data_IF_942638932685
#
_entry.id   IF_942638932685
#
_cell.length_a   1.000
_cell.length_b   1.000
_cell.length_c   1.000
_cell.angle_alpha   90.00
_cell.angle_beta   90.00
_cell.angle_gamma   90.00
#
_symmetry.space_group_name_H-M   'P 1'
#
loop_
_entity.id
_entity.type
_entity.pdbx_description
1 polymer ?
#
# COMPACT_ATOMS: atom_id res chain seq x y z
N UNK A 1 17.51 -0.95 57.23
CA UNK A 1 16.43 -0.74 56.33
C UNK A 1 17.44 -1.01 55.02
N UNK A 2 16.20 -2.34 54.58
CA UNK A 2 17.03 -2.90 53.49
C UNK A 2 15.95 -2.06 52.31
N UNK A 3 16.89 -1.48 51.18
CA UNK A 3 16.15 -1.35 50.42
C UNK A 3 15.71 -1.82 49.43
N UNK A 4 14.27 -2.04 49.02
CA UNK A 4 13.57 -3.20 48.25
C UNK A 4 13.84 -2.50 46.54
N UNK A 5 14.73 -3.21 45.93
CA UNK A 5 14.95 -3.25 44.32
C UNK A 5 13.56 -3.37 43.84
N UNK A 6 13.02 -2.84 43.74
CA UNK A 6 11.59 -3.49 42.87
C UNK A 6 11.93 -4.16 41.58
N UNK A 7 11.70 -4.89 41.77
CA UNK A 7 11.98 -5.91 40.37
C UNK A 7 10.84 -6.03 39.07
N UNK A 8 10.67 -4.90 38.66
CA UNK A 8 9.15 -4.77 37.47
C UNK A 8 9.66 -3.69 36.14
N UNK A 9 11.15 -3.65 35.79
CA UNK A 9 11.34 -2.43 35.00
C UNK A 9 12.48 -3.15 33.73
N UNK A 10 12.62 -4.99 34.01
CA UNK A 10 13.78 -5.59 33.27
C UNK A 10 12.56 -6.04 31.87
N UNK A 11 12.63 -4.84 30.65
CA UNK A 11 12.36 -5.48 28.96
C UNK A 11 10.81 -5.28 28.93
N UNK A 12 10.65 -3.83 28.69
CA UNK A 12 9.83 -3.34 28.04
C UNK A 12 10.27 -3.18 26.32
N UNK A 13 10.32 -4.38 25.50
CA UNK A 13 10.63 -3.87 23.89
C UNK A 13 10.42 -2.43 23.96
N UNK A 14 11.66 -1.80 23.35
CA UNK A 14 11.20 -0.36 23.00
C UNK A 14 10.26 -0.58 21.45
N UNK A 15 9.23 0.66 21.25
CA UNK A 15 8.42 0.17 19.94
C UNK A 15 9.49 0.77 18.88
N UNK A 16 8.99 0.10 17.78
CA UNK A 16 10.18 0.22 16.43
C UNK A 16 10.06 1.88 15.69
N UNK A 17 8.75 2.26 16.28
CA UNK A 17 8.49 3.65 15.39
C UNK A 17 7.84 4.70 16.51
N UNK A 18 8.43 5.42 16.25
CA UNK A 18 7.34 7.06 17.09
C UNK A 18 6.18 7.37 15.98
N UNK A 19 6.34 7.61 15.03
CA UNK A 19 4.83 8.21 13.74
C UNK A 19 4.40 7.11 13.50
N UNK A 20 3.22 7.15 13.26
CA UNK A 20 2.42 6.13 11.93
C UNK A 20 1.67 7.09 11.35
N UNK A 21 1.39 6.83 9.74
CA UNK A 21 0.89 7.87 8.89
C UNK A 21 0.49 6.84 7.88
N UNK A 22 -1.50 6.81 8.06
CA UNK A 22 -1.91 6.07 6.91
C UNK A 22 -2.94 6.75 6.20
N UNK A 23 -3.17 6.20 4.51
CA UNK A 23 -3.91 6.60 3.63
C UNK A 23 -4.97 5.77 3.26
N UNK A 24 -5.62 6.26 3.25
CA UNK A 24 -7.11 5.71 2.16
C UNK A 24 -7.06 6.18 1.25
N UNK A 25 -6.50 5.74 -0.06
CA UNK A 25 -6.09 6.14 -1.29
C UNK A 25 -7.46 6.25 -2.29
N UNK A 26 -7.32 6.72 -3.40
CA UNK A 26 -8.37 6.42 -4.52
C UNK A 26 -7.69 6.66 -5.88
N UNK A 27 -8.30 5.70 -6.67
CA UNK A 27 -7.76 5.57 -7.97
C UNK A 27 -8.43 6.48 -8.63
N UNK A 28 -9.43 7.48 -8.53
CA UNK A 28 -10.71 7.64 -9.10
C UNK A 28 -9.95 9.15 -10.06
N UNK A 29 -10.43 10.03 -11.27
CA UNK A 29 -10.00 10.86 -12.24
C UNK A 29 -8.97 10.67 -12.18
N UNK A 30 -8.15 12.59 -12.13
CA UNK A 30 -6.60 12.79 -12.38
C UNK A 30 -5.64 13.11 -11.39
N UNK A 31 -4.35 13.12 -11.03
CA UNK A 31 -3.87 13.20 -10.20
C UNK A 31 -3.46 13.85 -9.34
N UNK A 32 -3.65 15.38 -9.97
CA UNK A 32 -4.15 16.52 -9.62
C UNK A 32 -5.54 16.92 -8.86
N UNK A 33 -6.22 15.83 -9.67
CA UNK A 33 -7.67 17.02 -8.76
C UNK A 33 -7.77 16.20 -7.32
N UNK A 34 -8.16 16.85 -6.43
CA UNK A 34 -9.03 16.84 -5.65
C UNK A 34 -9.86 15.82 -5.24
N UNK A 35 -9.67 14.48 -4.33
CA UNK A 35 -10.32 13.45 -4.59
C UNK A 35 -11.46 13.51 -3.12
N UNK A 36 -12.84 13.52 -2.87
CA UNK A 36 -13.85 13.62 -1.91
C UNK A 36 -13.00 11.93 -0.79
N UNK A 37 -12.32 10.88 -1.18
CA UNK A 37 -12.35 9.95 -0.64
C UNK A 37 -10.83 9.15 -0.80
N UNK A 38 -10.25 10.35 -0.29
CA UNK A 38 -9.06 10.34 0.10
C UNK A 38 -8.59 10.88 1.34
N UNK A 39 -8.12 9.86 2.36
CA UNK A 39 -7.98 10.32 3.86
C UNK A 39 -6.49 10.37 4.18
N UNK A 40 -5.76 10.41 5.09
CA UNK A 40 -4.53 10.24 5.96
C UNK A 40 -4.49 10.87 7.37
N UNK A 41 -4.31 10.07 7.95
CA UNK A 41 -4.11 9.93 8.98
C UNK A 41 -2.73 10.14 10.14
N UNK A 42 -2.40 10.72 11.28
CA UNK A 42 -1.04 10.89 11.89
C UNK A 42 -1.25 9.88 13.27
N UNK A 43 -0.71 9.56 14.05
CA UNK A 43 -0.06 9.41 15.26
C UNK A 43 0.91 9.51 16.35
N UNK A 44 1.39 9.48 16.32
CA UNK A 44 2.41 8.72 17.48
C UNK A 44 2.32 8.23 18.31
N UNK A 45 3.15 7.57 19.27
CA UNK A 45 2.90 6.21 19.84
C UNK A 45 1.82 6.10 21.20
N UNK A 46 1.89 7.64 21.95
CA UNK A 46 1.04 8.25 22.71
C UNK A 46 -0.38 8.99 22.17
N UNK A 47 -0.54 9.59 21.44
CA UNK A 47 -1.17 10.32 20.51
C UNK A 47 -2.18 9.58 20.34
N UNK A 48 -3.61 10.16 20.17
CA UNK A 48 -4.90 9.63 18.81
C UNK A 48 -4.39 10.23 17.80
N UNK A 49 -4.91 9.06 16.71
CA UNK A 49 -4.86 9.26 15.20
C UNK A 49 -5.41 10.73 14.73
N UNK A 50 -4.85 11.97 14.56
CA UNK A 50 -5.70 12.99 14.29
C UNK A 50 -5.50 13.08 12.53
N UNK A 51 -6.67 13.02 11.69
CA UNK A 51 -6.87 13.63 10.84
C UNK A 51 -5.99 14.79 9.88
N UNK A 52 -5.10 14.60 9.12
CA UNK A 52 -4.47 15.05 8.41
C UNK A 52 -5.12 16.26 7.35
N UNK A 53 -5.15 17.76 7.13
CA UNK A 53 -6.11 18.20 5.71
C UNK A 53 -4.80 18.67 5.04
N UNK A 54 -5.29 19.39 3.36
CA UNK A 54 -4.81 19.47 2.97
C UNK A 54 -4.91 21.59 3.31
N UNK A 55 -4.42 22.12 3.23
CA UNK A 55 -4.43 23.44 3.67
C UNK A 55 -3.42 24.25 2.33
N UNK A 56 -4.86 25.10 1.42
CA UNK A 56 -3.94 25.42 0.25
C UNK A 56 -4.27 27.68 1.13
N UNK A 57 -3.22 27.56 1.00
CA UNK A 57 -3.24 29.30 1.84
C UNK A 57 -3.58 29.88 0.35
N UNK A 58 -5.32 30.40 0.32
CA UNK A 58 -5.24 31.11 -0.56
C UNK A 58 -5.31 32.88 -0.20
N UNK A 59 -5.19 34.19 -0.40
CA UNK A 59 -5.13 35.37 -0.18
C UNK A 59 -5.77 35.94 1.10
N UNK A 60 -7.21 34.95 1.52
CA UNK A 60 -7.90 35.57 2.74
C UNK A 60 -8.37 34.58 3.17
N UNK A 61 -8.26 33.08 3.45
CA UNK A 61 -8.42 31.90 4.31
C UNK A 61 -7.98 30.76 3.67
N UNK A 62 -7.28 29.91 4.63
CA UNK A 62 -6.97 28.73 5.02
C UNK A 62 -8.43 27.95 5.04
N UNK A 63 -8.76 27.45 3.71
CA UNK A 63 -9.82 26.12 3.65
C UNK A 63 -9.53 24.71 3.83
N UNK A 64 -9.39 23.85 4.61
CA UNK A 64 -9.69 22.75 4.09
C UNK A 64 -9.54 22.28 2.76
N UNK A 65 -9.00 21.61 2.25
CA UNK A 65 -9.43 21.03 1.20
C UNK A 65 -9.05 19.33 1.23
N UNK A 66 -9.58 18.78 0.96
CA UNK A 66 -9.09 17.07 0.33
C UNK A 66 -8.38 17.06 -0.40
N UNK A 67 -7.15 16.30 -0.28
CA UNK A 67 -6.09 15.73 -1.05
C UNK A 67 -6.45 15.30 -2.80
N UNK A 68 -5.40 15.76 -3.59
CA UNK A 68 -4.68 14.87 -4.88
C UNK A 68 -4.28 13.93 -4.29
N UNK A 69 -3.92 12.82 -5.65
CA UNK A 69 -2.45 12.11 -5.20
C UNK A 69 -1.28 12.62 -5.00
N UNK A 70 -0.96 13.57 -5.68
CA UNK A 70 0.31 14.46 -6.43
C UNK A 70 0.58 15.35 -4.36
N UNK A 71 -0.79 15.68 -3.86
CA UNK A 71 -1.18 16.69 -2.76
C UNK A 71 -0.87 15.73 -1.13
N UNK A 72 -1.03 14.41 -1.78
CA UNK A 72 -0.78 13.50 -0.22
C UNK A 72 0.70 12.88 -0.65
N UNK A 73 1.12 12.89 -1.66
CA UNK A 73 2.25 12.29 -1.30
C UNK A 73 3.65 13.55 -1.45
N UNK A 74 2.96 14.63 -1.81
CA UNK A 74 4.11 15.70 -1.19
C UNK A 74 3.59 16.17 0.00
N UNK A 75 2.63 14.95 0.74
CA UNK A 75 2.74 15.63 2.18
C UNK A 75 3.13 14.74 2.95
N UNK A 76 3.26 13.42 2.58
CA UNK A 76 3.51 12.42 3.18
C UNK A 76 5.20 12.61 3.08
N UNK A 77 5.83 12.89 2.12
CA UNK A 77 7.32 13.35 2.05
C UNK A 77 7.37 14.26 3.15
N UNK A 78 6.71 15.41 3.32
CA UNK A 78 6.81 16.70 4.46
C UNK A 78 7.20 15.74 5.57
N UNK A 79 6.03 15.11 6.19
CA UNK A 79 6.45 14.38 7.18
C UNK A 79 7.57 13.67 7.23
N UNK A 80 7.58 12.75 6.57
CA UNK A 80 8.99 12.25 6.72
C UNK A 80 9.95 12.76 6.88
N UNK A 81 10.09 14.11 6.01
CA UNK A 81 11.09 15.15 5.66
C UNK A 81 11.31 15.24 7.93
N UNK A 82 10.26 16.14 8.09
CA UNK A 82 9.79 16.28 9.38
C UNK A 82 10.47 15.22 10.13
N UNK A 83 9.95 14.40 10.43
CA UNK A 83 10.73 12.88 11.91
C UNK A 83 11.92 12.48 11.57
N UNK A 84 12.48 12.72 10.48
CA UNK A 84 13.65 12.75 9.60
C UNK A 84 14.39 13.77 10.37
N UNK A 85 14.09 15.01 10.52
CA UNK A 85 14.38 15.94 11.04
C UNK A 85 14.90 16.18 12.85
N UNK A 86 13.54 15.32 13.46
CA UNK A 86 13.60 15.62 14.40
C UNK A 86 14.29 14.01 15.51
N UNK A 87 14.82 13.65 14.68
CA UNK A 87 15.57 12.09 14.72
C UNK A 87 13.97 10.41 14.91
N UNK A 88 13.10 11.07 14.64
CA UNK A 88 12.00 10.14 14.95
C UNK A 88 12.10 8.94 13.53
N UNK A 89 11.17 7.90 13.75
CA UNK A 89 11.97 7.20 12.49
C UNK A 89 9.60 6.64 12.44
N UNK A 90 9.27 6.35 11.19
CA UNK A 90 7.76 6.49 10.72
C UNK A 90 7.52 5.25 9.96
N UNK A 91 6.38 4.70 10.72
CA UNK A 91 5.88 3.36 9.79
C UNK A 91 4.52 4.41 8.91
N UNK A 92 4.70 4.07 7.72
CA UNK A 92 3.56 4.71 7.01
C UNK A 92 3.66 3.37 5.86
N UNK A 93 1.83 3.80 5.36
CA UNK A 93 1.86 2.85 4.10
C UNK A 93 0.09 3.70 3.49
N UNK A 94 -0.08 3.25 2.27
CA UNK A 94 -1.51 3.42 1.34
C UNK A 94 -2.12 2.03 1.49
N UNK A 95 -3.41 2.31 1.29
CA UNK A 95 -4.38 0.71 0.51
C UNK A 95 -4.55 0.71 -0.45
N UNK A 96 -3.54 0.52 -1.63
CA UNK A 96 -3.40 0.10 -2.56
C UNK A 96 -2.27 -0.97 -2.78
N UNK A 97 -2.04 -1.65 -3.86
CA UNK A 97 -1.25 -2.73 -3.86
C UNK A 97 0.18 -2.18 -4.57
N UNK A 98 1.43 -3.31 -3.91
CA UNK A 98 2.55 -2.04 -3.66
C UNK A 98 3.32 -2.72 -5.44
N UNK A 99 2.85 -3.95 -5.74
CA UNK A 99 2.74 -4.85 -6.65
C UNK A 99 1.95 -4.90 -7.94
N UNK A 100 2.26 -6.10 -8.50
CA UNK A 100 1.42 -6.71 -9.61
C UNK A 100 1.44 -8.42 -9.76
N UNK A 101 -0.12 -8.86 -9.52
CA UNK A 101 -0.09 -10.15 -9.28
C UNK A 101 1.02 -11.08 -10.85
N UNK A 102 1.17 -11.70 -10.71
CA UNK A 102 1.98 -12.83 -11.22
C UNK A 102 1.83 -12.70 -13.04
N UNK A 103 0.39 -12.65 -12.94
CA UNK A 103 0.08 -12.80 -15.03
C UNK A 103 0.36 -11.61 -15.12
N UNK A 104 -0.11 -10.19 -14.58
CA UNK A 104 0.64 -8.91 -15.06
C UNK A 104 1.73 -8.67 -15.32
N UNK A 105 2.74 -9.05 -14.21
CA UNK A 105 4.09 -9.19 -14.38
C UNK A 105 5.20 -9.88 -15.85
N UNK A 106 4.46 -10.92 -16.00
CA UNK A 106 4.51 -12.04 -17.21
C UNK A 106 4.42 -11.27 -18.45
N UNK A 107 2.68 -10.35 -18.54
CA UNK A 107 2.50 -9.74 -19.39
C UNK A 107 3.14 -8.54 -19.64
N UNK A 108 3.90 -7.59 -18.57
CA UNK A 108 4.69 -6.22 -18.92
C UNK A 108 6.43 -7.12 -19.18
N UNK A 109 6.37 -7.94 -18.89
CA UNK A 109 8.02 -8.85 -19.55
C UNK A 109 8.85 -8.13 -17.86
N UNK A 110 8.06 -8.02 -17.08
CA UNK A 110 9.29 -7.75 -15.55
C UNK A 110 9.29 -9.02 -14.47
N UNK A 111 8.45 -9.89 -14.81
CA UNK A 111 8.45 -11.42 -14.05
C UNK A 111 9.59 -11.67 -13.01
N UNK A 112 11.09 -11.28 -13.90
CA UNK A 112 12.44 -11.77 -13.33
C UNK A 112 12.77 -10.53 -12.96
N UNK A 113 12.63 -9.30 -12.98
CA UNK A 113 12.98 -8.30 -12.77
C UNK A 113 12.37 -7.48 -10.90
N UNK A 114 14.07 -6.99 -10.18
CA UNK A 114 13.79 -6.86 -9.50
C UNK A 114 12.74 -5.88 -9.17
N UNK A 115 11.85 -5.61 -7.43
CA UNK A 115 10.64 -4.91 -7.83
C UNK A 115 10.71 -3.25 -8.32
N UNK A 116 12.56 -2.58 -7.07
CA UNK A 116 12.20 -1.38 -7.44
C UNK A 116 12.64 -0.78 -8.89
N UNK A 117 13.29 -2.11 -9.49
CA UNK A 117 13.73 -1.77 -10.90
C UNK A 117 12.07 -1.74 -12.16
N UNK A 118 11.45 -3.08 -11.76
CA UNK A 118 10.38 -3.19 -12.06
C UNK A 118 9.18 -2.14 -12.42
N UNK A 119 9.40 -1.60 -11.31
CA UNK A 119 8.63 -0.48 -10.61
C UNK A 119 8.79 1.02 -11.81
N UNK A 120 9.92 1.71 -11.60
CA UNK A 120 10.66 2.37 -12.54
C UNK A 120 10.48 1.75 -13.91
N UNK A 121 10.63 0.93 -14.51
CA UNK A 121 10.04 0.35 -15.74
C UNK A 121 8.63 0.59 -15.89
N UNK A 122 7.60 0.12 -15.07
CA UNK A 122 6.17 0.69 -15.28
C UNK A 122 5.85 1.86 -14.74
N UNK A 123 6.76 2.65 -14.51
CA UNK A 123 6.29 4.20 -14.42
C UNK A 123 7.05 5.14 -15.50
N UNK A 124 8.13 4.38 -16.37
CA UNK A 124 8.32 5.21 -17.44
C UNK A 124 7.80 4.25 -18.84
N UNK A 125 7.31 3.20 -18.48
CA UNK A 125 6.95 2.30 -19.57
C UNK A 125 8.56 2.02 -20.30
N UNK A 126 8.80 1.49 -21.91
CA UNK A 126 9.36 0.96 -22.58
C UNK A 126 8.62 1.01 -23.84
N UNK A 127 9.39 2.37 -24.74
CA UNK A 127 9.44 2.48 -25.88
C UNK A 127 9.59 1.14 -26.52
N UNK A 128 10.81 0.55 -26.86
CA UNK A 128 11.46 -0.23 -27.40
C UNK A 128 10.22 -1.35 -27.45
N UNK A 129 10.07 -1.93 -26.17
CA UNK A 129 8.92 -3.34 -26.09
C UNK A 129 7.34 -2.26 -26.86
N UNK A 130 7.30 -1.27 -26.34
CA UNK A 130 5.87 -0.95 -26.41
C UNK A 130 5.08 -1.17 -25.04
N UNK A 131 5.85 -0.79 -24.27
CA UNK A 131 5.00 -0.74 -22.58
C UNK A 131 4.89 0.30 -22.46
N UNK A 132 3.46 0.52 -22.61
CA UNK A 132 2.82 1.81 -22.10
C UNK A 132 3.18 2.26 -20.14
N UNK A 133 3.94 3.43 -20.22
CA UNK A 133 3.86 4.22 -19.21
C UNK A 133 2.56 4.06 -17.72
N UNK A 134 2.53 3.79 -17.04
CA UNK A 134 2.06 4.41 -15.61
C UNK A 134 1.18 5.54 -15.99
N UNK A 135 -0.19 5.56 -15.76
CA UNK A 135 -1.10 6.90 -15.91
C UNK A 135 -1.93 6.53 -15.42
N UNK A 136 -2.85 7.35 -15.68
CA UNK A 136 -4.45 7.13 -15.25
C UNK A 136 -4.99 6.37 -15.49
N UNK A 137 -5.87 5.55 -14.70
CA UNK A 137 -6.61 4.07 -15.01
C UNK A 137 -6.87 3.88 -16.54
N UNK A 138 -7.83 5.19 -17.22
CA UNK A 138 -8.56 5.24 -18.43
C UNK A 138 -7.95 5.45 -19.86
N UNK A 139 -6.83 5.74 -19.17
CA UNK A 139 -5.56 6.05 -20.43
C UNK A 139 -4.72 4.37 -20.48
N UNK A 140 -4.14 4.22 -19.18
CA UNK A 140 -3.32 3.43 -18.91
C UNK A 140 -3.97 1.84 -19.68
N UNK A 141 -4.78 1.26 -18.78
CA UNK A 141 -6.13 0.24 -19.22
C UNK A 141 -5.80 -0.46 -20.69
N UNK A 142 -6.64 0.80 -21.73
CA UNK A 142 -6.60 0.81 -22.68
C UNK A 142 -4.92 0.51 -23.65
N UNK A 143 -4.02 1.26 -22.86
CA UNK A 143 -2.85 0.79 -23.72
C UNK A 143 -2.39 -0.06 -23.27
N UNK A 144 -2.49 -0.49 -21.97
CA UNK A 144 -1.66 -2.49 -21.91
C UNK A 144 -2.58 -3.14 -22.70
N UNK A 145 -4.09 -3.10 -22.61
CA UNK A 145 -4.17 -4.07 -22.82
C UNK A 145 -4.20 -4.08 -24.71
N UNK A 146 -3.91 -3.16 -25.19
CA UNK A 146 -3.71 -2.88 -27.04
C UNK A 146 -2.08 -3.64 -27.19
N UNK A 147 -1.27 -3.04 -25.95
CA UNK A 147 0.56 -3.75 -25.96
C UNK A 147 0.23 -5.09 -25.38
N UNK A 148 -0.84 -5.66 -24.45
CA UNK A 148 -0.39 -6.86 -25.08
C UNK A 148 -1.90 -7.89 -25.85
N UNK A 149 -2.40 -7.32 -26.33
CA UNK A 149 -3.07 -7.75 -27.88
C UNK A 149 -4.24 -8.81 -26.85
N UNK A 150 -5.14 -8.19 -25.67
CA UNK A 150 -5.95 -9.16 -25.13
C UNK A 150 -6.54 -8.39 -24.10
N UNK A 151 -7.76 -8.45 -23.65
CA UNK A 151 -8.58 -7.69 -22.54
C UNK A 151 -7.93 -8.16 -21.21
N UNK A 152 -7.00 -7.48 -21.13
CA UNK A 152 -6.56 -7.41 -19.70
C UNK A 152 -6.93 -7.30 -18.19
N UNK A 153 -6.95 -5.88 -18.45
CA UNK A 153 -7.65 -4.97 -17.50
C UNK A 153 -9.46 -4.70 -17.87
N UNK A 154 -9.86 -5.11 -17.36
CA UNK A 154 -11.48 -5.00 -17.59
C UNK A 154 -12.29 -3.90 -16.17
N UNK A 155 -13.73 -4.18 -16.33
CA UNK A 155 -14.41 -3.53 -15.58
C UNK A 155 -15.87 -4.13 -16.20
N UNK A 156 -16.59 -4.67 -14.49
CA UNK A 156 -18.21 -5.30 -14.69
C UNK A 156 -18.80 -4.17 -14.54
N UNK A 157 -18.84 -2.75 -14.90
CA UNK A 157 -19.22 -1.87 -14.71
C UNK A 157 -19.16 -1.52 -16.06
N UNK A 158 -20.52 -1.42 -17.20
CA UNK A 158 -20.61 -1.08 -18.68
C UNK A 158 -20.20 0.62 -18.69
N UNK A 159 -20.77 1.64 -18.01
CA UNK A 159 -19.93 3.24 -18.00
C UNK A 159 -18.64 3.18 -18.17
N UNK A 160 -18.11 2.56 -16.98
CA UNK A 160 -16.50 2.34 -17.22
C UNK A 160 -15.82 1.83 -18.30
N UNK A 161 -16.27 0.61 -17.94
CA UNK A 161 -16.03 0.00 -19.64
C UNK A 161 -15.91 0.21 -20.85
N UNK A 162 -17.00 1.08 -21.38
CA UNK A 162 -17.08 1.86 -22.39
C UNK A 162 -16.39 3.15 -22.45
N UNK A 163 -15.87 4.15 -21.45
CA UNK A 163 -14.79 5.20 -20.76
C UNK A 163 -14.02 4.81 -20.86
N UNK A 164 -13.69 3.91 -20.35
CA UNK A 164 -12.04 3.28 -20.97
C UNK A 164 -11.72 2.60 -22.24
N UNK A 165 -12.51 2.36 -23.03
CA UNK A 165 -12.61 1.24 -23.71
C UNK A 165 -11.74 0.09 -24.03
N UNK A 166 -12.45 -0.80 -22.42
CA UNK A 166 -11.73 -1.70 -22.42
C UNK A 166 -12.86 -2.95 -22.20
N UNK A 167 -12.46 -4.35 -22.04
CA UNK A 167 -13.64 -5.52 -22.20
C UNK A 167 -14.31 -5.40 -20.52
N UNK A 168 -15.65 -6.08 -20.88
CA UNK A 168 -15.82 -6.55 -19.10
C UNK A 168 -16.11 -7.87 -18.86
N UNK A 169 -15.16 -8.22 -19.03
CA UNK A 169 -14.90 -9.35 -18.18
C UNK A 169 -13.54 -9.73 -18.07
N UNK A 170 -13.37 -10.71 -17.38
CA UNK A 170 -11.61 -10.82 -16.06
C UNK A 170 -11.52 -12.00 -17.90
N UNK A 171 -9.93 -12.12 -17.66
CA UNK A 171 -9.35 -13.20 -18.40
C UNK A 171 -9.89 -14.14 -17.43
N UNK A 172 -9.58 -15.70 -17.94
CA UNK A 172 -9.95 -16.72 -17.60
C UNK A 172 -8.59 -17.50 -16.79
N UNK A 173 -8.23 -17.33 -15.73
CA UNK A 173 -6.67 -17.43 -15.24
C UNK A 173 -6.98 -18.15 -14.23
N UNK A 174 -6.00 -19.25 -13.92
CA UNK A 174 -5.97 -19.65 -12.85
C UNK A 174 -5.90 -18.70 -11.09
N UNK A 175 -6.17 -18.90 -10.31
CA UNK A 175 -6.17 -18.33 -9.07
C UNK A 175 -5.03 -17.92 -8.42
N UNK A 176 -3.75 -19.09 -8.84
CA UNK A 176 -2.58 -18.31 -8.43
C UNK A 176 -1.71 -17.57 -9.43
N UNK A 177 -2.59 -17.68 -10.57
CA UNK A 177 -1.78 -16.83 -11.47
C UNK A 177 -2.26 -15.45 -11.22
N UNK A 178 -3.26 -15.15 -11.32
CA UNK A 178 -4.31 -13.91 -11.28
C UNK A 178 -3.65 -13.13 -9.89
N UNK A 179 -3.68 -13.60 -8.85
CA UNK A 179 -3.86 -12.84 -7.45
C UNK A 179 -2.38 -12.93 -7.19
N UNK A 180 -1.78 -12.30 -6.17
CA UNK A 180 -0.56 -12.72 -5.51
C UNK A 180 -0.92 -13.36 -4.07
N UNK A 181 -0.04 -14.23 -3.90
CA UNK A 181 0.36 -15.50 -2.49
C UNK A 181 -0.61 -14.71 -1.17
N UNK A 182 -0.08 -13.32 -0.78
CA UNK A 182 -0.79 -12.56 0.02
C UNK A 182 -2.08 -12.17 -0.07
N UNK A 183 -2.86 -12.60 -1.27
CA UNK A 183 -4.16 -12.48 -1.72
C UNK A 183 -5.09 -13.28 -1.37
N UNK A 184 -4.28 -14.57 -1.43
CA UNK A 184 -4.68 -16.22 -1.48
C UNK A 184 -4.89 -16.50 -0.01
N UNK A 185 -4.04 -16.09 1.27
CA UNK A 185 -4.27 -16.32 2.29
C UNK A 185 -5.62 -15.39 3.20
N UNK A 186 -5.98 -15.89 4.27
CA UNK A 186 -6.46 -15.26 5.29
C UNK A 186 -6.03 -14.05 5.91
N UNK A 187 -6.53 -12.56 6.43
CA UNK A 187 -5.88 -11.75 7.31
C UNK A 187 -5.75 -12.57 8.85
N UNK A 188 -4.99 -12.30 9.70
CA UNK A 188 -5.09 -12.75 10.94
C UNK A 188 -5.81 -12.55 11.70
N UNK A 189 -6.54 -10.92 11.59
CA UNK A 189 -7.45 -10.44 12.65
C UNK A 189 -9.00 -10.04 11.87
N UNK A 190 -8.87 -10.00 10.38
CA UNK A 190 -10.11 -9.33 10.01
C UNK A 190 -10.80 -10.23 8.73
N UNK A 191 -12.00 -10.36 8.22
CA UNK A 191 -12.62 -11.30 7.45
C UNK A 191 -12.61 -11.26 5.73
N UNK A 192 -12.06 -10.08 5.47
CA UNK A 192 -11.69 -10.10 3.66
C UNK A 192 -10.30 -9.85 3.09
N UNK A 193 -10.70 -10.63 2.03
CA UNK A 193 -9.52 -10.58 1.20
C UNK A 193 -9.24 -9.63 0.51
N UNK A 194 -7.84 -9.09 -0.14
CA UNK A 194 -7.77 -8.08 -0.99
C UNK A 194 -8.24 -8.41 -2.30
N UNK A 195 -8.45 -7.84 -3.29
CA UNK A 195 -9.07 -8.04 -4.57
C UNK A 195 -8.06 -7.99 -5.94
N UNK A 196 -8.25 -8.25 -6.44
CA UNK A 196 -7.40 -8.38 -8.36
C UNK A 196 -7.69 -7.28 -8.46
N UNK A 197 -5.84 -7.18 -8.68
CA UNK A 197 -5.31 -6.23 -9.51
C UNK A 197 -5.68 -5.71 -11.02
N UNK A 198 -6.36 -6.55 -11.73
CA UNK A 198 -6.59 -6.06 -13.31
C UNK A 198 -8.36 -5.77 -13.25
N UNK A 199 -8.93 -5.31 -12.38
CA UNK A 199 -10.16 -5.05 -12.67
C UNK A 199 -10.20 -3.78 -12.23
N UNK A 200 -10.71 -2.82 -12.89
CA UNK A 200 -11.08 -1.26 -13.06
C UNK A 200 -12.21 -1.09 -12.67
N UNK A 201 -12.38 0.41 -12.08
CA UNK A 201 -13.65 0.95 -11.78
C UNK A 201 -14.11 1.22 -10.28
N UNK A 202 -15.44 1.32 -10.27
CA UNK A 202 -16.28 2.65 -9.24
C UNK A 202 -16.05 1.83 -8.20
N UNK A 203 -16.64 2.83 -6.66
CA UNK A 203 -16.24 2.62 -5.46
C UNK A 203 -16.80 1.37 -4.60
N UNK A 204 -16.54 0.81 -4.16
CA UNK A 204 -17.41 -0.03 -3.10
C UNK A 204 -17.26 -1.86 -3.90
N UNK A 205 -17.92 -2.33 -5.07
CA UNK A 205 -17.79 -3.59 -5.82
C UNK A 205 -16.01 -4.29 -6.22
N UNK A 206 -14.91 -4.46 -4.77
CA UNK A 206 -14.36 -5.03 -4.77
C UNK A 206 -12.96 -5.03 -5.76
N UNK A 207 -13.17 -4.02 -6.63
CA UNK A 207 -12.11 -3.39 -7.79
C UNK A 207 -11.16 -1.85 -7.79
N UNK A 208 -9.88 -3.09 -7.52
CA UNK A 208 -8.76 -1.66 -6.92
C UNK A 208 -7.64 -1.74 -8.01
N UNK A 209 -7.37 -2.47 -9.32
CA UNK A 209 -6.50 -2.05 -9.91
C UNK A 209 -6.89 -0.23 -10.59
N UNK A 210 -7.35 0.34 -10.37
CA UNK A 210 -7.16 1.71 -10.57
C UNK A 210 -6.80 2.35 -9.23
N UNK A 211 -6.86 2.18 -8.25
CA UNK A 211 -6.02 2.28 -7.02
C UNK A 211 -4.59 2.18 -7.18
N UNK A 212 -4.50 0.80 -7.83
CA UNK A 212 -3.26 -0.19 -7.60
C UNK A 212 -1.97 0.80 -8.73
N UNK A 213 -2.86 1.27 -9.80
CA UNK A 213 -2.17 1.77 -10.92
C UNK A 213 -1.68 2.95 -10.53
N UNK A 214 -2.50 4.05 -10.24
CA UNK A 214 -1.95 5.11 -9.91
C UNK A 214 -1.17 4.75 -7.99
N UNK A 215 -1.29 4.31 -7.35
CA UNK A 215 -0.36 3.73 -5.87
C UNK A 215 1.04 3.49 -6.49
N UNK A 216 1.33 2.72 -7.66
CA UNK A 216 2.24 2.01 -8.47
C UNK A 216 2.85 3.16 -8.89
N UNK A 217 2.14 4.31 -9.62
CA UNK A 217 2.78 5.62 -10.16
C UNK A 217 3.60 6.11 -8.89
N UNK A 218 2.75 6.31 -8.10
CA UNK A 218 2.69 7.42 -6.90
C UNK A 218 3.98 7.04 -6.02
N UNK A 219 4.22 5.33 -5.71
CA UNK A 219 5.77 4.58 -4.72
C UNK A 219 6.78 4.91 -5.51
N UNK A 220 6.36 4.92 -7.58
CA UNK A 220 8.13 4.82 -8.02
C UNK A 220 8.25 6.40 -7.71
N UNK A 221 8.03 7.40 -7.62
CA UNK A 221 8.37 8.80 -7.24
C UNK A 221 9.12 8.81 -5.84
N UNK A 222 8.64 7.82 -4.64
CA UNK A 222 9.87 7.81 -4.02
C UNK A 222 10.66 6.67 -3.51
N UNK A 223 10.77 6.12 -4.88
CA UNK A 223 11.52 4.56 -4.57
C UNK A 223 13.31 5.72 -4.23
N UNK A 224 13.42 6.32 -4.94
CA UNK A 224 14.79 6.79 -4.78
C UNK A 224 15.49 7.60 -3.09
N UNK A 225 14.12 7.61 -2.51
CA UNK A 225 14.58 8.62 -1.10
C UNK A 225 15.38 7.39 -0.38
N UNK A 226 16.71 7.39 0.10
CA UNK A 226 17.50 6.65 0.96
C UNK A 226 17.12 6.54 2.14
N UNK A 227 16.13 7.22 2.96
CA UNK A 227 15.69 7.75 4.01
C UNK A 227 14.16 6.12 4.33
N UNK A 228 14.24 5.86 3.02
CA UNK A 228 12.99 4.81 3.26
C UNK A 228 13.10 3.78 2.85
N UNK A 229 12.89 2.42 3.19
CA UNK A 229 12.90 1.46 3.10
C UNK A 229 10.99 0.88 2.82
N UNK A 230 11.31 0.02 2.13
CA UNK A 230 9.91 -0.63 1.61
C UNK A 230 9.87 -2.10 1.86
N UNK A 231 8.60 -2.26 3.00
CA UNK A 231 8.67 -4.09 3.72
C UNK A 231 7.52 -4.38 3.08
N UNK A 232 7.75 -5.82 2.01
CA UNK A 232 8.47 -6.24 2.39
C UNK A 232 9.82 -6.70 1.32
N UNK A 233 9.59 -5.87 0.60
CA UNK A 233 10.79 -5.93 -0.68
C UNK A 233 12.61 -5.53 -0.08
N UNK A 234 12.48 -4.78 0.76
CA UNK A 234 13.89 -5.20 1.47
C UNK A 234 14.15 -6.15 2.19
N UNK A 235 13.30 -7.19 2.43
CA UNK A 235 13.66 -7.59 3.93
C UNK A 235 11.69 -8.45 4.95
N UNK A 236 12.09 -9.67 4.64
CA UNK A 236 11.05 -10.00 4.89
C UNK A 236 10.67 -10.07 6.48
N UNK A 237 11.20 -9.41 7.11
CA UNK A 237 11.21 -9.20 8.95
C UNK A 237 11.24 -7.95 8.59
N UNK A 238 10.18 -6.66 9.37
CA UNK A 238 10.39 -5.66 9.56
C UNK A 238 11.64 -5.23 10.33
N UNK A 239 11.97 -5.95 10.88
CA UNK A 239 13.63 -5.65 12.37
C UNK A 239 14.79 -5.89 11.86
N UNK A 240 14.76 -6.26 10.40
CA UNK A 240 15.81 -7.01 9.47
C UNK A 240 16.48 -5.65 9.36
N UNK A 241 17.73 -5.50 9.42
CA UNK A 241 19.12 -4.69 9.19
C UNK A 241 18.73 -3.47 7.80
N UNK A 242 18.09 -3.89 7.07
CA UNK A 242 17.66 -3.23 5.86
C UNK A 242 16.62 -2.16 5.90
N UNK A 243 15.82 -2.16 7.22
CA UNK A 243 14.75 -1.10 7.44
C UNK A 243 15.53 -0.41 9.11
N UNK A 244 16.82 -0.49 9.94
CA UNK A 244 17.36 0.10 10.50
C UNK A 244 17.81 1.33 10.22
N UNK A 245 17.35 2.43 11.22
CA UNK A 245 16.94 3.74 11.22
C UNK A 245 16.10 4.62 10.13
N UNK A 246 15.78 3.78 9.08
CA UNK A 246 14.66 4.41 8.00
C UNK A 246 13.81 4.08 8.61
N UNK A 247 12.87 5.32 7.98
CA UNK A 247 11.22 4.72 7.73
C UNK A 247 10.34 3.63 6.60
N UNK A 248 9.57 3.45 7.11
CA UNK A 248 8.97 2.03 6.82
C UNK A 248 7.67 2.54 5.98
N UNK A 249 8.20 1.64 4.59
CA UNK A 249 6.84 1.98 3.84
C UNK A 249 6.07 0.89 3.92
N UNK A 250 4.94 0.53 4.36
CA UNK A 250 4.70 -1.15 4.55
C UNK A 250 2.78 -1.11 3.09
N UNK A 251 2.64 -2.16 2.98
CA UNK A 251 1.29 -2.18 2.28
C UNK A 251 0.38 -2.66 3.47
N UNK A 252 -0.70 -1.56 3.33
CA UNK A 252 -2.25 -2.47 3.63
C UNK A 252 -3.19 -2.67 3.36
N UNK A 253 -4.26 -3.56 4.16
CA UNK A 253 -5.04 -3.66 3.54
C UNK A 253 -6.51 -3.52 4.59
N UNK A 254 -7.26 -2.03 4.97
CA UNK A 254 -7.32 -1.62 5.75
C UNK A 254 -8.85 -2.79 6.53
N UNK A 255 -9.17 -3.85 5.52
CA UNK A 255 -10.59 -4.72 6.10
C UNK A 255 -9.87 -5.76 7.06
N UNK A 256 -8.06 -6.09 6.91
CA UNK A 256 -7.86 -6.88 7.78
C UNK A 256 -7.34 -6.60 9.24
N UNK A 257 -7.10 -4.76 9.24
CA UNK A 257 -6.42 -4.31 10.66
C UNK A 257 -7.77 -3.54 10.88
N UNK A 258 -9.11 -3.27 10.25
CA UNK A 258 -10.08 -2.93 10.94
C UNK A 258 -10.88 -3.40 12.19
N UNK A 259 -10.73 -3.61 13.53
CA UNK A 259 -12.60 -4.23 14.18
C UNK A 259 -13.49 -4.11 13.08
N UNK A 260 -13.87 -5.56 13.15
CA UNK A 260 -15.22 -6.39 12.64
C UNK A 260 -16.60 -5.48 12.89
N UNK A 261 -16.42 -4.94 13.87
CA UNK A 261 -17.65 -4.27 14.64
C UNK A 261 -17.84 -2.58 14.55
N UNK A 262 -16.62 -2.12 13.47
CA UNK A 262 -16.64 -0.73 12.86
C UNK A 262 -17.18 -0.53 11.12
N UNK A 263 -17.77 0.47 11.05
CA UNK A 263 -18.46 0.15 9.47
C UNK A 263 -17.03 0.78 9.09
N UNK A 264 -17.34 0.23 7.59
CA UNK A 264 -16.71 0.58 6.30
C UNK A 264 -17.05 2.06 5.85
N UNK A 265 -15.64 2.87 5.97
CA UNK A 265 -15.82 4.38 5.63
C UNK A 265 -14.13 4.42 5.25
N UNK A 266 -14.44 5.82 4.51
CA UNK A 266 -13.10 5.93 3.80
C UNK A 266 -11.99 7.10 5.26
N UNK A 267 -12.85 7.40 6.20
CA UNK A 267 -12.13 7.97 7.43
C UNK A 267 -11.50 6.92 8.20
N UNK A 268 -12.68 5.64 8.86
CA UNK A 268 -12.51 4.59 9.40
C UNK A 268 -11.67 3.66 9.13
N UNK A 269 -11.42 4.02 7.85
CA UNK A 269 -9.95 2.94 6.70
C UNK A 269 -8.65 3.32 7.29
N UNK A 270 -8.63 4.36 7.22
CA UNK A 270 -7.34 5.24 7.36
C UNK A 270 -6.56 5.20 8.97
N UNK A 271 -8.31 5.68 9.77
CA UNK A 271 -7.57 6.28 11.22
C UNK A 271 -7.47 4.61 11.78
N UNK A 272 -8.20 3.67 11.79
CA UNK A 272 -7.90 2.19 12.24
C UNK A 272 -6.58 1.20 12.04
N UNK A 273 -6.61 2.05 10.81
CA UNK A 273 -4.80 1.05 10.51
C UNK A 273 -3.68 2.06 11.01
N UNK A 274 -3.55 3.30 10.87
CA UNK A 274 -2.43 4.10 12.14
C UNK A 274 -3.26 3.49 13.70
N UNK A 275 -4.41 3.41 14.15
CA UNK A 275 -4.13 2.91 15.59
C UNK A 275 -3.66 1.58 15.33
N UNK A 276 -4.45 0.29 14.47
CA UNK A 276 -3.79 -0.88 15.10
C UNK A 276 -2.34 -1.24 15.03
N UNK A 277 -1.95 -0.65 13.71
CA UNK A 277 -0.19 -0.27 13.88
C UNK A 277 0.52 -0.15 14.63
N UNK A 278 0.27 0.96 15.44
CA UNK A 278 0.71 1.61 16.96
C UNK A 278 0.38 1.03 17.82
N UNK A 279 -0.81 0.46 18.57
CA UNK A 279 -1.06 -0.24 19.44
C UNK A 279 -0.33 -1.83 19.11
N UNK A 280 0.04 -2.21 18.12
CA UNK A 280 0.86 -3.35 18.10
C UNK A 280 2.64 -3.41 18.04
N UNK A 281 2.86 -2.09 17.79
CA UNK A 281 4.16 -1.51 18.16
C UNK A 281 4.49 -1.54 19.23
N UNK A 282 3.40 -0.64 19.93
CA UNK A 282 3.28 -0.39 21.47
C UNK A 282 3.48 -1.48 22.37
N UNK A 283 2.95 -2.85 21.70
CA UNK A 283 2.39 -3.95 23.03
C UNK A 283 3.93 -4.83 22.34
N UNK A 284 4.93 -4.20 21.42
CA UNK A 284 5.68 -5.71 20.96
C UNK A 284 5.01 -6.71 19.93
N UNK A 285 4.20 -6.42 19.40
CA UNK A 285 3.54 -7.25 18.55
C UNK A 285 3.63 -6.91 17.18
N UNK A 286 4.21 -6.03 16.81
CA UNK A 286 4.06 -5.48 15.00
C UNK A 286 5.14 -6.01 14.33
N UNK A 287 5.77 -6.89 14.95
CA UNK A 287 6.86 -7.95 14.20
C UNK A 287 6.05 -8.93 13.87
N UNK A 288 4.53 -9.75 14.84
CA UNK A 288 4.00 -10.69 14.37
C UNK A 288 3.62 -10.67 13.11
N UNK A 289 2.72 -9.02 13.00
CA UNK A 289 1.97 -8.77 11.95
C UNK A 289 2.80 -8.33 10.43
N UNK A 290 4.47 -8.23 10.48
CA UNK A 290 5.32 -7.64 9.77
C UNK A 290 6.41 -8.65 9.26
N UNK A 291 6.15 -9.85 9.37
CA UNK A 291 7.11 -10.78 9.36
C UNK A 291 6.73 -11.61 8.15
N UNK A 292 7.22 -12.08 7.46
CA UNK A 292 7.44 -13.64 6.62
C UNK A 292 8.09 -14.35 6.44
N UNK A 293 7.43 -15.76 6.90
CA UNK A 293 8.70 -16.89 7.10
C UNK A 293 8.54 -17.56 5.72
N UNK A 294 8.58 -17.28 3.86
CA UNK A 294 7.85 -18.23 3.18
C UNK A 294 8.68 -19.22 2.95
N UNK A 295 8.09 -20.41 2.42
CA UNK A 295 8.73 -21.29 2.09
C UNK A 295 9.94 -21.12 0.91
N UNK A 296 11.12 -21.90 0.62
CA UNK A 296 12.04 -21.21 -0.50
C UNK A 296 11.77 -21.03 -1.56
N UNK A 297 11.12 -21.84 -2.09
CA UNK A 297 10.51 -21.90 -3.59
C UNK A 297 9.54 -20.27 -4.34
N UNK A 298 9.10 -19.75 -2.98
CA UNK A 298 7.97 -19.09 -2.61
C UNK A 298 8.48 -17.53 -2.37
N UNK A 299 9.77 -17.47 -1.88
CA UNK A 299 10.70 -15.97 -1.99
C UNK A 299 10.35 -15.44 -2.96
N UNK A 300 11.23 -15.81 -3.71
CA UNK A 300 11.56 -14.89 -5.07
C UNK A 300 9.97 -14.21 -5.63
N UNK A 301 8.97 -15.04 -5.70
CA UNK A 301 7.80 -14.43 -6.29
C UNK A 301 7.19 -13.47 -5.16
N UNK A 302 7.71 -13.67 -3.60
CA UNK A 302 7.01 -12.41 -2.22
C UNK A 302 7.96 -11.23 -3.01
N UNK A 303 9.39 -11.70 -3.13
CA UNK A 303 9.91 -10.16 -3.10
C UNK A 303 9.67 -9.38 -4.71
N UNK A 304 8.92 -10.51 -5.60
CA UNK A 304 8.19 -9.25 -6.97
C UNK A 304 6.79 -8.73 -6.35
N UNK A 305 6.41 -9.53 -5.71
CA UNK A 305 4.81 -9.15 -5.72
C UNK A 305 4.35 -8.59 -4.18
N UNK A 306 5.05 -8.23 -3.18
CA UNK A 306 4.82 -8.21 -1.82
C UNK A 306 3.99 -9.15 -0.78
N UNK A 307 4.13 -8.00 0.04
CA UNK A 307 3.33 -8.58 1.05
C UNK A 307 2.37 -8.06 1.63
N UNK A 308 1.15 -7.99 1.92
CA UNK A 308 0.26 -7.02 3.38
C UNK A 308 0.51 -7.59 4.64
N UNK A 309 0.22 -6.59 5.27
CA UNK A 309 0.91 -6.32 6.97
C UNK A 309 -0.52 -6.96 7.09
N UNK A 310 -0.68 -7.76 8.47
CA UNK A 310 -1.38 -8.65 8.71
C UNK A 310 -2.15 -9.58 7.85
N UNK A 311 -1.65 -10.39 7.22
CA UNK A 311 -2.12 -11.39 6.03
C UNK A 311 -1.30 -12.51 6.80
N UNK A 312 -1.86 -13.51 6.92
CA UNK A 312 -1.33 -14.52 7.71
C UNK A 312 -0.25 -15.88 6.34
N UNK A 313 1.53 -15.72 6.53
CA UNK A 313 1.52 -16.55 5.64
C UNK A 313 1.83 -18.14 6.21
N UNK A 314 1.76 -18.40 7.13
CA UNK A 314 1.28 -19.68 6.76
C UNK A 314 -0.11 -20.45 6.37
N UNK A 315 -0.82 -19.77 6.03
CA UNK A 315 -1.83 -20.60 5.14
C UNK A 315 -1.51 -20.49 3.72
N UNK A 316 0.01 -20.38 3.83
CA UNK A 316 0.49 -20.80 2.04
C UNK A 316 1.07 -22.26 2.29
N UNK A 317 0.85 -23.26 3.56
CA UNK A 317 1.54 -24.49 4.06
C UNK A 317 0.38 -25.05 4.19
N UNK A 318 -0.67 -25.28 2.86
CA UNK A 318 -1.39 -26.37 2.87
C UNK A 318 -1.68 -26.85 0.85
#
# INVERSE_FOLDING_TARGET
>A
MISRSNPKLEGLAMPLFDRYLFADYSGGGENHHAQGNIRLYRCTLDGEPARLVHSVKTRQTAQPQNFSRDSLVARVQRELAEASHTGHRMLFGFDHQYAWPPHLRHLAGIANIAWREALRLLDAGDPDRGLPPLDTPRRYCAAFNLYCGKDVFWSPLNGIANKYGIGRKPLRLPAAERFRLTELVAPVRGRSRPKAADAVGGQGAGIVGGQTICGLYQIARMLDDPAIAWWPFDGFDIQAEAYAGKHVGIEIYPSALRPVHVARDDDADAYHSCLCLRDADRADNLRALAVVTPPADLRDRIRGEGWIVGMDPEGLVD
#
